data_IF_527900208616
#
_entry.id   IF_527900208616
#
_cell.length_a   1.000
_cell.length_b   1.000
_cell.length_c   1.000
_cell.angle_alpha   90.00
_cell.angle_beta   90.00
_cell.angle_gamma   90.00
#
_symmetry.space_group_name_H-M   'P 1'
#
loop_
_entity.id
_entity.type
_entity.pdbx_description
1 polymer ?
#
# COMPACT_ATOMS: atom_id res chain seq x y z
N UNK A 1 -7.78 -13.37 11.75
CA UNK A 1 -8.02 -11.93 12.16
C UNK A 1 -9.49 -12.61 12.70
N UNK A 2 -10.37 -12.52 13.77
CA UNK A 2 -11.23 -13.12 14.12
C UNK A 2 -12.05 -12.07 14.68
N UNK A 3 -11.73 -10.79 14.49
CA UNK A 3 -12.31 -9.45 15.36
C UNK A 3 -13.04 -8.88 14.06
N UNK A 4 -15.00 -8.96 14.56
CA UNK A 4 -15.47 -8.19 13.31
C UNK A 4 -16.00 -9.00 11.81
N UNK A 5 -15.43 -10.52 11.97
CA UNK A 5 -15.68 -11.09 10.72
C UNK A 5 -14.65 -11.31 9.64
N UNK A 6 -13.64 -10.20 9.88
CA UNK A 6 -12.99 -10.40 8.88
C UNK A 6 -12.00 -11.67 8.70
N UNK A 7 -11.37 -11.47 7.51
CA UNK A 7 -10.67 -12.84 7.30
C UNK A 7 -9.55 -12.32 6.40
N UNK A 8 -8.50 -13.21 6.49
CA UNK A 8 -6.88 -12.56 5.71
C UNK A 8 -6.92 -13.84 4.56
N UNK A 9 -7.43 -13.39 3.47
CA UNK A 9 -6.86 -14.75 2.56
C UNK A 9 -5.40 -14.67 1.23
N UNK A 10 -4.94 -15.55 0.87
CA UNK A 10 -3.44 -14.83 0.19
C UNK A 10 -2.79 -14.95 1.38
N UNK A 11 -1.18 -15.20 1.12
CA UNK A 11 0.04 -14.85 1.65
C UNK A 11 0.78 -14.02 1.44
N UNK A 12 1.50 -13.10 1.86
CA UNK A 12 2.53 -12.65 1.95
C UNK A 12 3.62 -13.26 1.11
N UNK A 13 4.45 -12.85 -0.09
CA UNK A 13 5.28 -13.87 -1.01
C UNK A 13 6.77 -13.25 -0.21
N UNK A 14 7.50 -14.87 -0.06
CA UNK A 14 8.42 -15.03 0.50
C UNK A 14 9.92 -14.58 0.13
N UNK A 15 9.78 -12.70 -0.44
CA UNK A 15 10.65 -11.93 -1.08
C UNK A 15 11.09 -11.28 0.48
N UNK A 16 12.12 -10.48 0.28
CA UNK A 16 12.79 -9.51 1.85
C UNK A 16 11.78 -8.21 1.56
N UNK A 17 12.01 -7.83 -0.10
CA UNK A 17 11.39 -6.55 -0.44
C UNK A 17 10.60 -6.18 -1.16
N UNK A 18 9.33 -5.29 -0.83
CA UNK A 18 7.75 -5.33 -2.16
C UNK A 18 7.72 -4.09 -1.85
N UNK A 19 7.05 -3.56 -2.82
CA UNK A 19 5.69 -2.53 -2.79
C UNK A 19 4.51 -3.13 -2.81
N UNK A 20 3.63 -3.06 -1.44
CA UNK A 20 2.18 -3.25 -1.18
C UNK A 20 1.54 -2.06 -1.37
N UNK A 21 0.16 -1.91 -2.55
CA UNK A 21 -0.46 -1.35 -2.65
C UNK A 21 -2.26 -1.80 -2.32
N UNK A 22 -2.59 -1.14 -1.53
CA UNK A 22 -4.42 -1.38 -0.85
C UNK A 22 -4.89 -0.66 -1.60
N UNK A 23 -5.60 -0.99 -2.16
CA UNK A 23 -7.29 -0.75 -3.27
C UNK A 23 -8.30 -1.51 -2.99
N UNK A 24 -9.49 -1.49 -3.44
CA UNK A 24 -10.31 0.31 -3.27
C UNK A 24 -9.67 1.09 -1.36
N UNK A 25 -9.48 2.17 -1.61
CA UNK A 25 -9.33 3.04 -0.64
C UNK A 25 -10.55 4.21 -0.73
N UNK A 26 -11.25 3.64 -0.39
CA UNK A 26 -13.07 4.65 -0.08
C UNK A 26 -13.36 4.74 1.24
N UNK A 27 -12.53 4.37 2.48
CA UNK A 27 -13.42 4.62 3.87
C UNK A 27 -11.63 5.17 4.73
N UNK A 28 -11.94 5.49 5.67
CA UNK A 28 -11.54 5.74 6.96
C UNK A 28 -11.00 4.27 7.78
N UNK A 29 -12.60 3.25 7.19
CA UNK A 29 -11.54 1.89 8.10
C UNK A 29 -11.00 1.05 6.70
N UNK A 30 -10.67 1.02 5.82
CA UNK A 30 -9.61 0.68 5.00
C UNK A 30 -8.77 0.56 5.83
N UNK A 31 -8.07 2.12 6.63
CA UNK A 31 -6.86 2.18 7.05
C UNK A 31 -6.87 1.13 8.31
N UNK A 32 -7.99 1.04 9.26
CA UNK A 32 -7.89 -0.13 10.41
C UNK A 32 -8.31 -1.65 10.09
N UNK A 33 -8.62 -1.94 9.48
CA UNK A 33 -8.66 -3.30 8.38
C UNK A 33 -7.35 -3.36 7.95
N UNK A 34 -6.57 -2.88 7.05
CA UNK A 34 -4.83 -2.70 6.76
C UNK A 34 -4.43 -3.11 7.56
N UNK A 35 -4.39 -2.18 9.14
CA UNK A 35 -3.67 -2.17 10.03
C UNK A 35 -3.75 -3.39 10.92
N UNK A 36 -4.91 -3.83 11.61
CA UNK A 36 -5.17 -5.23 11.73
C UNK A 36 -4.44 -6.14 10.56
N UNK A 37 -4.59 -6.43 10.13
CA UNK A 37 -3.70 -6.96 8.96
C UNK A 37 -2.20 -7.04 8.87
N UNK A 38 -1.86 -5.89 9.18
CA UNK A 38 -0.30 -5.56 9.60
C UNK A 38 0.24 -6.40 10.70
N UNK A 39 -0.85 -6.01 11.62
CA UNK A 39 -0.32 -6.60 13.13
C UNK A 39 -0.52 -8.64 12.96
N UNK A 40 -1.32 -8.95 12.11
CA UNK A 40 -1.46 -10.21 12.19
C UNK A 40 -0.68 -10.86 11.41
N UNK A 41 -0.36 -10.25 10.13
CA UNK A 41 0.90 -10.67 9.36
C UNK A 41 2.06 -10.18 9.73
N UNK A 42 2.20 -9.64 11.30
CA UNK A 42 3.58 -9.58 11.19
C UNK A 42 4.59 -8.49 10.36
N UNK A 43 3.85 -7.55 9.36
CA UNK A 43 5.00 -7.45 8.17
C UNK A 43 5.76 -6.14 8.70
N UNK A 44 7.16 -6.56 8.17
CA UNK A 44 8.20 -5.50 8.13
C UNK A 44 8.03 -4.13 7.39
N UNK A 45 6.67 -3.82 7.53
CA UNK A 45 6.19 -2.64 6.17
C UNK A 45 6.46 -1.23 6.82
N UNK A 46 7.08 -0.29 5.82
CA UNK A 46 6.91 0.74 6.40
C UNK A 46 5.61 1.42 5.49
N UNK A 47 5.38 2.69 6.00
CA UNK A 47 3.97 3.03 5.42
C UNK A 47 4.23 4.79 5.31
N UNK A 48 4.01 5.65 4.05
CA UNK A 48 4.43 7.02 4.18
C UNK A 48 2.69 7.50 4.80
N UNK A 49 3.58 8.56 5.48
CA UNK A 49 2.39 9.49 5.96
C UNK A 49 3.03 11.13 5.55
N UNK A 50 1.99 12.08 5.37
CA UNK A 50 2.80 13.08 5.47
C UNK A 50 3.22 13.52 6.73
N UNK A 51 4.42 14.80 6.55
CA UNK A 51 5.15 15.03 8.01
C UNK A 51 4.38 15.55 8.99
N UNK A 52 3.16 16.08 8.60
CA UNK A 52 2.28 16.35 9.98
C UNK A 52 1.92 15.48 10.76
N UNK A 53 1.74 14.28 10.59
CA UNK A 53 1.67 13.35 11.25
C UNK A 53 2.43 13.10 12.10
N UNK A 54 3.86 13.52 12.27
CA UNK A 54 4.91 12.94 12.98
C UNK A 54 4.92 14.29 13.87
N UNK A 55 3.96 14.99 14.44
CA UNK A 55 4.40 16.09 15.73
C UNK A 55 4.49 14.60 17.21
N UNK A 56 4.85 15.40 17.82
CA UNK A 56 5.15 15.01 19.31
C UNK A 56 3.90 14.96 19.86
N UNK A 57 3.26 13.97 20.99
CA UNK A 57 4.23 12.49 21.20
C UNK A 57 3.84 11.66 20.03
N UNK A 58 3.40 11.77 19.33
CA UNK A 58 2.85 10.72 18.29
C UNK A 58 3.09 10.10 17.22
N UNK A 59 4.36 11.22 16.77
CA UNK A 59 5.16 11.36 15.59
C UNK A 59 6.53 10.02 16.24
N UNK A 60 6.78 10.05 17.66
CA UNK A 60 7.56 8.88 17.88
C UNK A 60 6.96 7.45 17.68
N UNK A 61 5.62 7.52 18.26
CA UNK A 61 4.57 6.12 18.30
C UNK A 61 4.66 6.02 16.40
N UNK A 62 4.79 6.53 15.61
CA UNK A 62 4.46 6.48 13.75
C UNK A 62 5.63 5.82 13.38
N UNK A 63 6.76 6.95 13.91
CA UNK A 63 8.11 6.12 13.37
C UNK A 63 8.02 4.52 13.91
N UNK A 64 8.00 4.43 15.33
CA UNK A 64 7.91 2.98 15.85
C UNK A 64 7.42 2.14 15.29
N UNK A 65 6.00 2.31 14.60
CA UNK A 65 5.60 1.61 13.38
C UNK A 65 6.00 1.33 12.12
N UNK A 66 6.80 2.23 11.72
CA UNK A 66 7.52 2.23 10.50
C UNK A 66 7.20 3.14 9.57
N UNK A 67 6.23 4.13 10.28
CA UNK A 67 6.22 5.40 9.84
C UNK A 67 6.66 6.21 8.90
N UNK A 68 7.13 6.50 7.93
CA UNK A 68 8.09 7.41 6.72
C UNK A 68 7.27 8.59 6.80
N UNK A 69 7.97 9.70 7.58
CA UNK A 69 7.60 11.18 6.97
C UNK A 69 7.60 11.44 5.47
N UNK A 70 6.75 11.74 4.41
CA UNK A 70 7.26 12.56 3.53
C UNK A 70 6.67 13.57 3.06
N UNK A 71 7.22 14.72 2.36
CA UNK A 71 7.09 15.94 1.90
C UNK A 71 6.22 15.42 0.60
N UNK A 72 5.07 15.22 0.66
CA UNK A 72 4.05 15.25 -0.83
C UNK A 72 4.17 16.24 -1.99
N UNK A 73 4.72 17.64 -1.45
CA UNK A 73 4.96 18.90 -2.23
C UNK A 73 6.35 18.92 -3.11
N UNK A 74 7.46 17.46 -2.70
CA UNK A 74 8.66 17.33 -3.34
C UNK A 74 8.11 16.01 -4.36
N UNK A 75 7.31 15.78 -4.88
CA UNK A 75 6.89 14.34 -5.41
C UNK A 75 8.03 13.68 -5.96
N UNK A 76 9.26 14.02 -6.94
CA UNK A 76 10.16 13.45 -7.25
C UNK A 76 11.36 12.74 -6.00
N UNK A 77 11.04 13.50 -4.92
CA UNK A 77 11.99 13.02 -3.88
C UNK A 77 11.60 12.15 -3.05
N UNK A 78 10.24 12.20 -2.82
CA UNK A 78 9.78 10.67 -2.16
C UNK A 78 9.90 8.92 -3.16
N UNK A 79 9.82 9.48 -4.16
CA UNK A 79 10.66 7.81 -4.80
C UNK A 79 11.69 7.94 -4.80
N UNK A 80 12.82 8.76 -4.84
CA UNK A 80 14.19 8.38 -4.62
C UNK A 80 14.46 8.12 -3.12
N UNK A 81 13.99 8.79 -2.04
CA UNK A 81 13.99 8.82 -0.50
C UNK A 81 13.63 7.22 -0.73
N UNK A 82 12.69 6.29 -1.20
CA UNK A 82 12.33 4.59 -1.03
C UNK A 82 13.10 4.18 -1.15
N UNK A 83 13.60 4.40 -2.70
CA UNK A 83 14.66 3.54 -3.42
C UNK A 83 15.87 3.38 -2.72
N UNK A 84 16.44 4.44 -2.33
CA UNK A 84 17.46 4.49 -0.90
C UNK A 84 17.78 3.76 0.02
N UNK A 85 16.20 4.05 0.72
CA UNK A 85 15.79 2.81 2.05
C UNK A 85 15.70 1.29 1.24
N UNK A 86 15.37 1.45 0.38
CA UNK A 86 15.38 -0.35 -0.25
C UNK A 86 16.45 -0.52 -0.35
N UNK A 87 17.70 0.21 -1.00
CA UNK A 87 18.80 0.17 -1.14
C UNK A 87 19.48 -0.59 0.06
N UNK A 88 19.37 0.27 1.26
CA UNK A 88 19.79 0.24 2.60
C UNK A 88 19.32 -0.76 3.46
N UNK A 89 18.13 -1.66 3.71
CA UNK A 89 17.81 -2.44 3.91
C UNK A 89 17.97 -3.89 3.64
N UNK A 90 17.85 -4.71 4.52
CA UNK A 90 17.90 -6.02 3.64
C UNK A 90 16.75 -6.84 3.65
N UNK A 91 15.61 -6.12 4.53
CA UNK A 91 13.98 -6.73 4.13
C UNK A 91 13.43 -5.11 4.73
N UNK A 92 12.46 -5.55 3.57
CA UNK A 92 11.07 -3.92 3.75
C UNK A 92 10.32 -4.23 2.77
N UNK A 93 9.06 -3.49 3.26
CA UNK A 93 8.11 -3.10 2.75
C UNK A 93 7.41 -1.97 3.17
N UNK A 94 7.08 -1.14 1.62
CA UNK A 94 5.87 0.29 1.87
C UNK A 94 4.68 0.12 1.12
N UNK A 95 3.68 0.29 1.99
CA UNK A 95 2.09 0.29 1.65
C UNK A 95 2.20 1.97 0.91
N UNK A 96 1.18 1.65 -0.13
CA UNK A 96 0.85 3.15 -0.57
C UNK A 96 -0.52 2.46 -1.06
N UNK A 97 -1.53 3.74 -0.87
CA UNK A 97 -3.04 3.53 -1.66
C UNK A 97 -2.73 3.94 -3.27
N UNK A 98 -2.90 3.68 -3.88
CA UNK A 98 -2.55 4.18 -5.35
C UNK A 98 -3.33 5.57 -5.64
N UNK A 99 -4.34 5.67 -4.80
CA UNK A 99 -6.20 6.31 -5.12
C UNK A 99 -5.20 7.81 -4.84
N UNK A 100 -4.55 7.30 -3.57
CA UNK A 100 -3.87 8.58 -2.73
C UNK A 100 -4.87 9.65 -2.05
N UNK A 101 -6.41 9.48 -1.81
CA UNK A 101 -7.63 10.32 -1.60
C UNK A 101 -8.61 9.04 -1.20
N UNK A 102 -9.57 8.86 -0.41
CA UNK A 102 -10.68 8.35 -0.37
C UNK A 102 -12.16 8.35 -1.36
N UNK A 103 -11.72 9.65 -2.21
CA UNK A 103 -12.63 10.34 -3.06
C UNK A 103 -12.66 9.71 -4.22
N UNK A 104 -13.49 9.45 -5.37
CA UNK A 104 -13.15 9.60 -6.89
C UNK A 104 -12.00 10.19 -7.65
N UNK A 105 -11.38 9.05 -7.77
CA UNK A 105 -9.79 9.68 -9.05
C UNK A 105 -9.67 9.08 -10.21
N UNK A 106 -9.69 9.83 -10.94
CA UNK A 106 -9.62 9.44 -12.45
C UNK A 106 -8.21 8.83 -12.36
N UNK A 107 -7.15 8.81 -12.16
CA UNK A 107 -5.96 8.42 -12.07
C UNK A 107 -5.41 7.77 -11.12
N UNK A 108 -4.60 6.42 -10.92
CA UNK A 108 -3.69 6.62 -9.86
C UNK A 108 -2.53 7.05 -10.04
N UNK A 109 -2.07 7.27 -8.55
CA UNK A 109 -0.34 8.40 -8.07
C UNK A 109 0.33 6.78 -8.76
N UNK A 110 1.79 7.12 -9.63
CA UNK A 110 2.47 6.47 -10.23
C UNK A 110 3.34 6.24 -9.25
N UNK A 111 3.58 6.64 -8.50
CA UNK A 111 4.68 7.07 -7.22
C UNK A 111 5.21 5.24 -6.69
N UNK A 112 4.32 4.79 -6.99
CA UNK A 112 4.49 3.03 -6.18
C UNK A 112 4.94 1.98 -7.73
N UNK A 113 4.79 2.41 -8.44
CA UNK A 113 4.89 1.13 -9.74
C UNK A 113 6.85 2.10 -10.01
N UNK A 114 7.05 3.39 -10.25
CA UNK A 114 7.89 3.91 -10.01
C UNK A 114 9.33 3.54 -8.62
N UNK A 115 8.31 3.44 -7.42
CA UNK A 115 9.41 2.67 -6.66
C UNK A 115 9.58 1.49 -6.63
N UNK A 116 8.74 0.48 -7.21
CA UNK A 116 8.85 -0.95 -7.29
C UNK A 116 10.16 -1.31 -8.52
N UNK A 117 9.54 -0.24 -9.48
CA UNK A 117 10.28 -0.77 -10.96
C UNK A 117 11.92 -0.12 -10.30
N UNK A 118 12.30 0.98 -9.90
CA UNK A 118 13.52 1.83 -9.81
C UNK A 118 14.11 1.02 -8.52
N UNK A 119 13.97 0.58 -7.66
CA UNK A 119 14.09 -0.25 -6.42
C UNK A 119 14.29 -2.14 -6.86
N UNK A 120 13.99 -2.65 -8.17
CA UNK A 120 13.74 -3.83 -8.48
C UNK A 120 13.26 -4.80 -7.73
N UNK A 121 11.77 -4.57 -7.31
CA UNK A 121 11.13 -4.77 -6.18
C UNK A 121 9.91 -5.54 -6.41
N UNK A 122 9.04 -6.34 -6.18
CA UNK A 122 7.60 -6.68 -7.11
C UNK A 122 6.45 -6.01 -6.13
N UNK A 123 5.52 -6.00 -6.84
CA UNK A 123 4.22 -5.03 -5.88
C UNK A 123 3.36 -6.22 -5.83
N UNK A 124 3.08 -5.93 -4.13
CA UNK A 124 2.17 -7.09 -3.58
C UNK A 124 0.86 -6.45 -3.76
N UNK A 125 -0.55 -6.67 -4.50
CA UNK A 125 -1.52 -6.22 -4.43
C UNK A 125 -2.07 -6.45 -3.51
N UNK A 126 -3.10 -5.75 -2.53
CA UNK A 126 -3.85 -5.95 -1.69
C UNK A 126 -5.48 -5.59 -1.68
N UNK A 127 -5.82 -6.32 -1.73
CA UNK A 127 -8.15 -6.12 -2.18
C UNK A 127 -8.73 -5.86 -0.56
N UNK A 128 -9.14 -4.79 -0.03
CA UNK A 128 -9.89 -4.41 0.71
C UNK A 128 -11.59 -4.97 0.50
N UNK A 129 -11.79 -6.40 0.12
CA UNK A 129 -13.30 -6.90 -0.30
C UNK A 129 -14.13 -6.51 0.79
N UNK A 130 -15.05 -5.80 0.93
CA UNK A 130 -16.08 -5.14 2.19
C UNK A 130 -17.01 -6.15 2.03
N UNK A 131 -17.66 -6.60 0.61
CA UNK A 131 -18.27 -7.31 0.31
C UNK A 131 -18.43 -8.95 1.07
N UNK A 132 -17.04 -9.54 1.09
CA UNK A 132 -17.16 -10.92 1.67
C UNK A 132 -16.02 -10.63 2.42
N UNK A 133 -15.98 -9.61 3.29
CA UNK A 133 -15.13 -9.19 4.83
C UNK A 133 -13.90 -9.87 4.28
N UNK A 134 -13.10 -9.71 3.68
CA UNK A 134 -11.72 -10.72 3.29
C UNK A 134 -10.40 -9.34 2.83
N UNK A 135 -9.36 -8.94 3.47
CA UNK A 135 -7.98 -8.76 3.05
C UNK A 135 -7.57 -9.66 2.07
N UNK A 136 -7.81 -9.82 1.08
CA UNK A 136 -6.83 -10.57 -0.28
C UNK A 136 -5.57 -9.47 -0.56
N UNK A 137 -4.58 -11.03 -0.20
CA UNK A 137 -3.46 -11.04 -0.80
C UNK A 137 -3.28 -11.30 -2.28
N UNK A 138 -3.07 -10.82 -2.64
CA UNK A 138 -2.76 -11.06 -4.15
C UNK A 138 -1.23 -11.71 -5.01
N UNK A 139 -1.53 -12.47 -5.86
CA UNK A 139 -0.17 -12.87 -6.23
C UNK A 139 0.71 -11.39 -6.67
N UNK A 140 2.27 -12.00 -6.45
CA UNK A 140 3.26 -10.57 -7.10
C UNK A 140 3.41 -10.53 -8.40
N UNK A 141 3.17 -8.58 -8.64
CA UNK A 141 3.43 -8.38 -9.68
C UNK A 141 4.65 -8.00 -10.08
N UNK A 142 5.44 -8.19 -10.50
CA UNK A 142 6.70 -7.75 -10.99
C UNK A 142 6.24 -6.85 -12.67
N UNK A 143 6.99 -5.50 -11.89
CA UNK A 143 6.55 -4.14 -13.42
C UNK A 143 7.96 -4.53 -14.67
N UNK A 144 7.34 -4.62 -15.70
CA UNK A 144 8.05 -4.92 -17.06
C UNK A 144 8.45 -3.25 -17.08
N UNK A 145 8.94 -1.93 -16.40
CA UNK A 145 8.99 -1.27 -16.96
C UNK A 145 8.12 0.17 -17.52
N UNK A 146 7.20 -0.83 -18.47
CA UNK A 146 6.33 -0.39 -18.97
C UNK A 146 5.33 0.18 -18.67
N UNK A 147 4.60 1.27 -17.90
CA UNK A 147 3.47 1.62 -16.92
C UNK A 147 2.27 1.55 -17.90
N UNK A 148 2.59 2.15 -18.85
CA UNK A 148 0.93 1.79 -19.81
C UNK A 148 0.88 0.03 -20.38
N UNK A 149 1.50 -0.70 -20.42
CA UNK A 149 0.91 -2.66 -20.43
C UNK A 149 0.51 -2.60 -18.70
N UNK A 150 1.14 -2.24 -17.71
CA UNK A 150 1.37 -3.05 -16.61
C UNK A 150 0.09 -2.32 -15.83
N UNK A 151 -0.21 -1.03 -15.87
CA UNK A 151 -1.00 -0.17 -14.88
C UNK A 151 -2.81 -1.18 -14.69
N UNK A 152 -3.02 -1.18 -16.53
CA UNK A 152 -4.13 -1.60 -16.76
C UNK A 152 -4.22 -3.58 -16.13
N UNK A 153 -3.10 -3.98 -15.96
CA UNK A 153 -2.99 -5.17 -15.41
C UNK A 153 -3.57 -5.40 -14.23
N UNK A 154 -2.53 -4.34 -13.54
CA UNK A 154 -2.75 -4.12 -11.94
C UNK A 154 -4.33 -3.91 -11.33
N UNK A 155 -5.06 -2.74 -12.37
CA UNK A 155 -6.31 -2.24 -12.39
C UNK A 155 -7.16 -3.11 -12.14
N UNK A 156 -7.27 -4.32 -13.38
CA UNK A 156 -8.26 -5.06 -13.35
C UNK A 156 -8.04 -6.21 -12.15
N UNK A 157 -7.10 -6.33 -10.91
CA UNK A 157 -7.20 -6.93 -9.69
C UNK A 157 -8.26 -6.45 -9.09
N UNK A 158 -8.88 -5.15 -9.16
CA UNK A 158 -9.91 -4.55 -8.20
C UNK A 158 -11.20 -4.24 -9.07
N UNK A 159 -11.97 -4.53 -8.27
CA UNK A 159 -13.39 -4.28 -8.68
C UNK A 159 -14.12 -3.33 -7.93
N UNK A 160 -15.32 -2.38 -8.31
CA UNK A 160 -16.17 -1.70 -7.60
C UNK A 160 -16.91 -2.11 -6.15
N UNK A 161 -17.25 -3.59 -6.67
CA UNK A 161 -17.93 -4.50 -5.65
C UNK A 161 -16.85 -4.69 -3.98
N UNK A 162 -15.68 -4.77 -4.36
CA UNK A 162 -14.47 -4.82 -3.20
C UNK A 162 -14.79 -3.78 -2.56
N UNK A 163 -14.72 -2.16 -2.75
CA UNK A 163 -15.15 -0.77 -2.33
C UNK A 163 -16.15 -0.80 -0.81
N UNK A 164 -16.05 -0.10 0.13
CA UNK A 164 -16.79 0.04 1.00
C UNK A 164 -17.87 1.22 0.65
N UNK A 165 -17.40 2.00 -0.14
CA UNK A 165 -18.17 2.93 -0.79
C UNK A 165 -18.02 3.12 -2.50
N UNK A 166 -18.66 2.01 -3.12
CA UNK A 166 -18.59 1.81 -4.56
C UNK A 166 -18.48 2.83 -5.07
N UNK A 167 -19.68 4.11 -4.67
CA UNK A 167 -19.66 5.41 -5.28
C UNK A 167 -18.45 6.11 -5.69
N UNK A 168 -17.13 5.55 -4.86
CA UNK A 168 -16.05 6.61 -4.78
C UNK A 168 -14.85 5.71 -5.31
N UNK A 169 -15.62 4.34 -6.23
CA UNK A 169 -14.42 3.84 -7.03
C UNK A 169 -13.97 3.98 -8.37
#
# INVERSE_FOLDING_TARGET
MRISGWRIAGNIPDVPKYVLIVAPHTSNWDFFHGFCAYLVLRLDNSWLAKHTVFFWPLGILARRFGGMPIDRAKGGNVVRACVAEFARRERMSITVSPEGTRGIVKEWKLGFYYIATEANVPIVPVALNYSRRLVMILPPFFPTGDVAVDLPKIKALYSQEMAKHPENF
#
